data_IF_707334613090
#
_entry.id   IF_707334613090
#
_cell.length_a   1.000
_cell.length_b   1.000
_cell.length_c   1.000
_cell.angle_alpha   90.00
_cell.angle_beta   90.00
_cell.angle_gamma   90.00
#
_symmetry.space_group_name_H-M   'P 1'
#
loop_
_entity.id
_entity.type
_entity.pdbx_description
1 polymer ?
#
# COMPACT_ATOMS: atom_id res chain seq x y z
N UNK A 1 39.83 4.72 40.43
CA UNK A 1 39.78 5.33 38.91
C UNK A 1 38.41 5.00 38.76
N UNK A 2 37.71 6.19 38.06
CA UNK A 2 36.55 6.16 37.46
C UNK A 2 36.37 6.88 37.04
N UNK A 3 36.65 7.15 35.50
CA UNK A 3 36.14 8.04 34.06
C UNK A 3 34.72 9.42 34.28
N UNK A 4 35.46 10.30 34.37
CA UNK A 4 35.02 10.88 34.10
C UNK A 4 34.78 11.07 32.41
N UNK A 5 33.36 11.49 32.28
CA UNK A 5 33.31 12.20 30.69
C UNK A 5 31.76 13.32 31.36
N UNK A 6 31.96 14.67 30.85
CA UNK A 6 31.54 15.70 30.60
C UNK A 6 30.56 15.44 29.77
N UNK A 7 29.11 15.47 29.75
CA UNK A 7 28.29 16.12 28.64
C UNK A 7 27.82 17.36 29.13
N UNK A 8 28.40 18.33 28.08
CA UNK A 8 27.76 19.86 28.49
C UNK A 8 27.69 20.39 26.70
N UNK A 9 26.57 20.62 26.53
CA UNK A 9 25.93 21.91 25.42
C UNK A 9 24.54 21.42 24.76
N UNK A 10 23.83 21.45 26.23
CA UNK A 10 21.98 22.56 25.05
C UNK A 10 21.78 22.65 24.05
N UNK A 11 20.84 21.51 23.06
CA UNK A 11 20.14 22.13 22.49
C UNK A 11 19.09 22.49 22.86
N UNK A 12 18.68 23.15 22.78
CA UNK A 12 17.36 23.71 23.38
C UNK A 12 16.74 23.82 21.81
N UNK A 13 15.58 23.52 21.74
CA UNK A 13 14.59 23.44 20.96
C UNK A 13 13.76 24.42 21.53
N UNK A 14 13.83 25.87 21.01
CA UNK A 14 12.80 26.48 21.21
C UNK A 14 11.26 26.38 20.62
N UNK A 15 10.19 26.07 21.58
CA UNK A 15 8.80 26.32 20.62
C UNK A 15 8.25 27.29 20.68
N UNK A 16 7.91 27.87 19.27
CA UNK A 16 7.77 28.77 18.69
C UNK A 16 6.02 28.46 19.44
N UNK A 17 5.61 29.01 19.80
CA UNK A 17 3.93 29.04 19.88
C UNK A 17 3.45 29.68 18.86
N UNK A 18 2.33 28.36 18.66
CA UNK A 18 1.60 29.18 16.94
C UNK A 18 0.78 30.12 17.56
N UNK A 19 0.76 30.70 16.52
CA UNK A 19 -0.49 31.51 17.09
C UNK A 19 -1.35 31.34 16.14
N UNK A 20 -3.16 31.36 15.90
CA UNK A 20 -4.08 30.77 15.71
C UNK A 20 -4.12 31.21 14.28
N UNK A 21 -4.33 30.24 13.23
CA UNK A 21 -4.36 30.63 11.62
C UNK A 21 -5.73 30.83 11.70
N UNK A 22 -5.61 32.12 11.18
CA UNK A 22 -7.00 32.30 11.09
C UNK A 22 -7.64 31.99 9.08
N UNK A 23 -8.78 31.13 9.29
CA UNK A 23 -9.17 30.54 8.10
C UNK A 23 -9.42 31.29 7.21
N UNK A 24 -8.55 31.68 6.16
CA UNK A 24 -9.51 32.40 4.82
C UNK A 24 -10.10 31.05 3.58
N UNK A 25 -11.32 31.59 3.86
CA UNK A 25 -12.05 30.91 3.12
C UNK A 25 -11.95 31.45 1.89
N UNK A 26 -11.29 30.52 0.91
CA UNK A 26 -10.98 30.32 -0.58
C UNK A 26 -11.82 29.17 -0.94
N UNK A 27 -13.00 29.47 -2.01
CA UNK A 27 -13.54 28.42 -2.96
C UNK A 27 -12.24 27.52 -3.62
N UNK A 28 -12.15 26.51 -3.41
CA UNK A 28 -11.29 25.59 -4.18
C UNK A 28 -12.02 24.63 -4.90
N UNK A 29 -12.13 25.06 -6.54
CA UNK A 29 -12.97 23.96 -7.21
C UNK A 29 -12.52 22.88 -7.91
N UNK A 30 -13.71 22.04 -7.35
CA UNK A 30 -12.85 20.47 -7.52
C UNK A 30 -12.64 20.15 -9.14
N UNK A 31 -11.68 19.74 -9.50
CA UNK A 31 -11.54 19.23 -10.82
C UNK A 31 -12.55 18.08 -10.92
N UNK A 32 -13.25 18.35 -12.18
CA UNK A 32 -14.45 17.56 -12.68
C UNK A 32 -14.06 15.76 -13.27
N UNK A 33 -15.09 15.11 -12.99
CA UNK A 33 -15.67 14.76 -14.20
C UNK A 33 -17.00 14.87 -13.57
N UNK A 34 -17.76 16.19 -13.71
CA UNK A 34 -19.04 15.84 -13.26
C UNK A 34 -19.92 16.82 -14.22
N UNK A 35 -19.77 15.88 -15.77
CA UNK A 35 -21.14 16.36 -16.71
C UNK A 35 -22.31 15.61 -16.75
N UNK A 36 -22.26 14.73 -15.74
CA UNK A 36 -23.64 13.11 -15.75
C UNK A 36 -24.79 14.29 -15.03
N UNK A 37 -24.36 15.14 -14.19
CA UNK A 37 -25.18 15.41 -12.84
C UNK A 37 -26.44 16.33 -13.06
N UNK A 38 -26.78 16.69 -14.61
CA UNK A 38 -27.37 17.85 -15.04
C UNK A 38 -28.24 17.07 -15.93
N UNK A 39 -28.80 16.22 -16.29
CA UNK A 39 -29.70 16.09 -17.17
C UNK A 39 -30.85 15.07 -16.53
N UNK A 40 -31.06 15.27 -15.10
CA UNK A 40 -32.42 14.41 -14.63
C UNK A 40 -32.48 12.98 -14.83
N UNK A 41 -31.61 11.94 -15.81
CA UNK A 41 -31.27 10.57 -16.07
C UNK A 41 -30.77 9.38 -14.94
N UNK A 42 -30.99 10.08 -13.50
CA UNK A 42 -30.32 9.07 -12.77
C UNK A 42 -30.49 8.38 -12.16
N UNK A 43 -32.09 7.69 -12.51
CA UNK A 43 -32.58 6.24 -12.14
C UNK A 43 -32.80 5.27 -13.68
N UNK A 44 -32.79 5.95 -14.68
CA UNK A 44 -32.29 5.72 -15.74
C UNK A 44 -31.05 4.62 -15.91
N UNK A 45 -29.64 5.47 -15.46
CA UNK A 45 -28.65 4.71 -16.09
C UNK A 45 -28.23 3.87 -15.13
N UNK A 46 -29.08 3.81 -14.01
CA UNK A 46 -28.69 2.72 -12.59
C UNK A 46 -29.08 1.40 -13.06
N UNK A 47 -30.98 1.67 -13.53
CA UNK A 47 -31.46 0.80 -14.59
C UNK A 47 -30.61 0.02 -15.57
N UNK A 48 -30.07 0.50 -16.35
CA UNK A 48 -29.36 0.12 -17.76
C UNK A 48 -28.06 -0.40 -17.62
N UNK A 49 -27.09 -0.04 -16.36
CA UNK A 49 -25.99 -0.47 -15.93
C UNK A 49 -26.20 -2.32 -15.32
N UNK A 50 -27.72 -2.50 -14.94
CA UNK A 50 -27.69 -3.26 -14.08
C UNK A 50 -28.03 -4.70 -15.00
N UNK A 51 -28.67 -4.17 -16.12
CA UNK A 51 -29.29 -5.04 -17.23
C UNK A 51 -28.31 -5.63 -18.15
N UNK A 52 -27.07 -5.57 -18.15
CA UNK A 52 -26.42 -5.60 -19.52
C UNK A 52 -24.60 -5.92 -18.43
N UNK A 53 -24.70 -7.16 -17.54
CA UNK A 53 -23.35 -7.78 -17.57
C UNK A 53 -23.61 -8.78 -15.93
N UNK A 54 -24.81 -9.97 -16.29
CA UNK A 54 -24.88 -10.95 -15.59
C UNK A 54 -24.65 -12.59 -16.41
N UNK A 55 -23.95 -12.85 -16.37
CA UNK A 55 -23.49 -14.72 -16.60
C UNK A 55 -23.05 -14.82 -18.00
N UNK A 56 -22.21 -14.91 -18.17
CA UNK A 56 -20.86 -16.28 -18.91
C UNK A 56 -19.96 -15.97 -18.07
N UNK A 57 -18.96 -17.15 -17.93
CA UNK A 57 -17.58 -17.31 -17.30
C UNK A 57 -16.85 -17.08 -16.00
N UNK A 58 -17.52 -16.62 -15.03
CA UNK A 58 -16.81 -16.77 -14.01
C UNK A 58 -17.24 -18.14 -13.45
N UNK A 59 -16.13 -19.18 -13.53
CA UNK A 59 -16.10 -20.58 -12.46
C UNK A 59 -16.66 -20.34 -11.19
N UNK A 60 -18.08 -21.09 -10.61
CA UNK A 60 -18.33 -21.20 -9.42
C UNK A 60 -17.79 -22.53 -9.06
N UNK A 61 -16.76 -22.83 -9.61
CA UNK A 61 -15.86 -23.58 -9.28
C UNK A 61 -14.59 -23.44 -7.69
N UNK A 62 -14.42 -22.32 -7.90
CA UNK A 62 -13.83 -21.49 -6.64
C UNK A 62 -14.03 -20.19 -6.33
N UNK A 63 -14.89 -21.15 -5.15
CA UNK A 63 -15.42 -20.14 -4.10
C UNK A 63 -14.44 -18.57 -3.58
N UNK A 64 -13.70 -19.97 -2.99
CA UNK A 64 -12.38 -19.42 -2.02
C UNK A 64 -11.74 -18.33 -3.38
N UNK A 65 -11.41 -18.23 -4.25
CA UNK A 65 -11.21 -17.71 -5.31
C UNK A 65 -11.62 -16.21 -5.33
N UNK A 66 -12.89 -16.53 -5.87
CA UNK A 66 -14.07 -15.24 -6.35
C UNK A 66 -13.74 -14.64 -4.90
N UNK A 67 -14.11 -15.03 -3.37
CA UNK A 67 -14.06 -14.61 -2.21
C UNK A 67 -12.86 -13.46 -1.94
N UNK A 68 -11.48 -14.31 -2.68
CA UNK A 68 -9.92 -13.45 -2.17
C UNK A 68 -9.98 -11.94 -3.07
N UNK A 69 -10.55 -12.44 -4.33
CA UNK A 69 -10.73 -11.58 -5.82
C UNK A 69 -11.34 -10.63 -5.21
N UNK A 70 -12.57 -10.52 -4.64
CA UNK A 70 -13.34 -9.37 -4.03
C UNK A 70 -12.98 -8.39 -2.99
N UNK A 71 -12.77 -9.07 -2.07
CA UNK A 71 -11.76 -8.52 -0.69
C UNK A 71 -10.61 -7.80 -0.71
N UNK A 72 -9.76 -8.45 -2.38
CA UNK A 72 -8.85 -7.57 -3.08
C UNK A 72 -8.83 -6.34 -3.24
N UNK A 73 -10.74 -6.43 -4.02
CA UNK A 73 -10.83 -4.97 -4.90
C UNK A 73 -11.21 -3.95 -3.57
N UNK A 74 -12.31 -4.73 -2.83
CA UNK A 74 -12.82 -3.87 -2.06
C UNK A 74 -11.71 -3.13 -0.55
N UNK A 75 -10.86 -3.94 -0.25
CA UNK A 75 -9.76 -3.34 0.32
C UNK A 75 -8.77 -2.47 -0.36
N UNK A 76 -8.36 -2.53 -1.58
CA UNK A 76 -7.61 -1.32 -2.35
C UNK A 76 -8.12 -0.19 -2.45
N UNK A 77 -9.54 -0.49 -2.90
CA UNK A 77 -10.24 1.38 -2.66
C UNK A 77 -10.80 1.96 -1.40
N UNK A 78 -11.27 1.24 -0.47
CA UNK A 78 -11.40 1.52 0.98
C UNK A 78 -11.24 1.06 1.91
N UNK A 79 -10.16 0.23 1.70
CA UNK A 79 -9.48 -0.53 3.41
C UNK A 79 -10.15 -1.77 4.10
N UNK A 80 -9.97 -2.11 5.31
CA UNK A 80 -10.00 -3.36 5.65
C UNK A 80 -11.44 -3.52 6.78
N UNK A 81 -11.83 -2.22 6.70
CA UNK A 81 -13.32 -1.75 7.59
C UNK A 81 -14.27 -1.94 7.05
N UNK A 82 -14.67 -1.60 5.35
CA UNK A 82 -15.71 -2.42 4.29
C UNK A 82 -15.64 -4.18 4.08
N UNK A 83 -14.74 -4.52 4.86
CA UNK A 83 -14.85 -5.93 4.25
C UNK A 83 -15.49 -7.15 5.36
N UNK A 84 -16.20 -7.93 5.49
CA UNK A 84 -16.55 -8.53 6.17
C UNK A 84 -17.15 -10.30 5.18
N UNK A 85 -16.76 -11.15 6.00
CA UNK A 85 -17.33 -12.54 5.42
C UNK A 85 -18.97 -12.22 4.76
N UNK A 86 -19.50 -12.30 5.59
CA UNK A 86 -21.09 -11.94 5.24
C UNK A 86 -21.41 -11.07 4.15
N UNK A 87 -20.59 -9.67 4.34
CA UNK A 87 -21.07 -8.58 2.92
C UNK A 87 -20.24 -9.92 1.56
N UNK A 88 -19.28 -10.07 1.31
CA UNK A 88 -18.21 -10.57 0.36
C UNK A 88 -19.20 -11.97 -0.08
N UNK A 89 -20.50 -12.61 1.14
CA UNK A 89 -21.04 -13.76 0.54
C UNK A 89 -22.21 -13.39 -0.27
N UNK A 90 -22.90 -11.79 0.15
CA UNK A 90 -24.47 -11.35 0.27
C UNK A 90 -23.89 -10.78 -1.71
N UNK A 91 -22.61 -10.55 -1.84
CA UNK A 91 -22.44 -9.90 -2.69
C UNK A 91 -21.98 -10.91 -4.03
N UNK A 92 -21.28 -11.87 -3.82
CA UNK A 92 -21.26 -13.03 -4.31
C UNK A 92 -22.54 -13.91 -4.85
N UNK A 93 -23.65 -13.65 -4.08
CA UNK A 93 -24.99 -14.54 -3.95
C UNK A 93 -24.92 -15.82 -3.86
N UNK A 94 -24.34 -16.15 -2.47
CA UNK A 94 -23.68 -17.16 -2.37
C UNK A 94 -24.78 -17.26 -0.40
N UNK A 95 -24.72 -18.65 0.12
CA UNK A 95 -24.91 -18.67 1.29
C UNK A 95 -23.81 -17.79 2.42
N UNK A 96 -24.26 -17.27 3.59
CA UNK A 96 -23.78 -16.08 4.52
C UNK A 96 -22.72 -17.48 5.14
N UNK A 97 -23.21 -18.45 5.32
CA UNK A 97 -22.25 -19.78 5.92
C UNK A 97 -21.18 -19.93 5.08
N UNK A 98 -21.07 -19.94 3.54
CA UNK A 98 -20.25 -20.36 2.61
C UNK A 98 -18.87 -20.07 3.18
N UNK A 99 -18.27 -18.62 3.11
CA UNK A 99 -17.17 -18.28 3.47
C UNK A 99 -16.21 -18.69 4.41
N UNK A 100 -17.18 -19.33 5.61
CA UNK A 100 -16.34 -19.74 6.76
C UNK A 100 -15.84 -21.13 6.26
N UNK A 101 -16.10 -21.70 5.60
CA UNK A 101 -15.56 -22.89 5.32
C UNK A 101 -13.51 -22.67 4.74
N UNK A 102 -14.04 -21.73 4.14
CA UNK A 102 -12.72 -21.07 3.23
C UNK A 102 -11.60 -19.88 4.33
N UNK A 103 -12.19 -19.68 5.29
CA UNK A 103 -11.60 -18.26 6.11
C UNK A 103 -12.47 -18.59 7.25
N UNK A 104 -11.97 -19.12 8.44
CA UNK A 104 -12.25 -19.40 9.54
C UNK A 104 -12.86 -17.94 10.13
N UNK A 105 -12.09 -16.99 9.61
CA UNK A 105 -12.72 -15.52 10.01
C UNK A 105 -12.00 -14.56 9.60
N UNK A 106 -12.37 -13.25 9.82
CA UNK A 106 -12.29 -11.81 9.33
C UNK A 106 -10.48 -12.33 8.56
N UNK A 107 -9.25 -12.32 9.95
CA UNK A 107 -7.99 -11.82 10.09
C UNK A 107 -7.55 -13.37 9.15
N UNK A 108 -7.76 -14.39 8.91
CA UNK A 108 -7.54 -15.28 8.12
C UNK A 108 -7.76 -14.95 6.51
N UNK A 109 -9.30 -13.62 6.10
CA UNK A 109 -8.89 -13.22 4.90
C UNK A 109 -8.32 -12.22 4.85
N UNK A 110 -8.50 -11.69 6.05
CA UNK A 110 -7.18 -10.25 5.70
C UNK A 110 -5.82 -10.82 5.49
N UNK A 111 -5.38 -11.97 6.21
CA UNK A 111 -4.10 -12.60 6.05
C UNK A 111 -3.72 -13.12 4.80
N UNK A 112 -4.49 -14.07 3.96
CA UNK A 112 -4.43 -14.63 2.77
C UNK A 112 -4.41 -13.12 1.68
N UNK A 113 -5.38 -11.87 1.56
CA UNK A 113 -5.35 -11.16 0.77
C UNK A 113 -4.31 -10.34 1.10
N UNK A 114 -3.21 -10.33 2.35
CA UNK A 114 -2.23 -9.74 2.77
C UNK A 114 -1.05 -10.52 1.75
N UNK A 115 -1.14 -11.70 1.64
CA UNK A 115 -0.61 -12.94 0.67
C UNK A 115 0.07 -12.35 -0.98
N UNK A 116 -1.87 -12.44 -1.41
CA UNK A 116 -1.94 -12.33 -2.48
C UNK A 116 -1.25 -10.89 -2.76
N UNK A 117 -1.39 -9.73 -2.01
CA UNK A 117 -0.75 -8.58 -1.97
C UNK A 117 0.56 -8.10 -2.15
N UNK A 118 1.50 -9.12 -1.68
CA UNK A 118 2.84 -9.20 -1.43
C UNK A 118 2.80 -10.07 -2.91
N UNK A 119 2.09 -10.73 -3.04
CA UNK A 119 2.58 -11.35 -4.63
C UNK A 119 2.36 -10.17 -5.70
N UNK A 120 1.84 -9.81 -5.44
CA UNK A 120 1.28 -8.61 -7.11
C UNK A 120 2.21 -7.72 -6.69
N UNK A 121 2.72 -6.87 -5.50
CA UNK A 121 3.87 -5.79 -5.05
C UNK A 121 5.34 -6.35 -5.90
N UNK A 122 5.30 -7.76 -4.97
CA UNK A 122 6.59 -8.65 -5.81
C UNK A 122 6.70 -8.68 -7.41
N UNK A 123 5.13 -8.82 -8.05
CA UNK A 123 5.72 -8.99 -9.06
C UNK A 123 5.29 -7.80 -10.18
N UNK A 124 5.46 -6.76 -9.52
CA UNK A 124 5.55 -5.22 -9.83
C UNK A 124 6.58 -4.71 -9.76
N UNK A 125 7.67 -5.25 -8.72
CA UNK A 125 9.30 -4.77 -8.61
C UNK A 125 9.96 -5.45 -9.51
N UNK A 126 9.45 -7.37 -10.04
CA UNK A 126 10.34 -7.80 -10.75
C UNK A 126 10.04 -7.62 -12.12
N UNK A 127 9.07 -7.05 -12.50
CA UNK A 127 8.58 -6.50 -13.89
C UNK A 127 9.43 -4.77 -14.10
N UNK A 128 9.49 -4.08 -13.24
CA UNK A 128 10.04 -3.20 -13.38
C UNK A 128 11.48 -2.97 -13.62
N UNK A 129 12.13 -4.34 -13.34
CA UNK A 129 13.70 -4.57 -13.24
C UNK A 129 13.94 -5.17 -14.80
N UNK A 130 12.88 -5.71 -15.12
CA UNK A 130 12.80 -6.49 -17.07
C UNK A 130 13.89 -5.46 -17.70
N UNK A 131 14.75 -5.84 -18.17
CA UNK A 131 15.98 -5.13 -19.63
C UNK A 131 17.02 -4.13 -18.54
N UNK A 132 16.93 -4.23 -16.96
CA UNK A 132 18.12 -3.12 -16.63
C UNK A 132 18.61 -3.42 -15.31
N UNK A 133 19.80 -3.86 -15.03
CA UNK A 133 20.65 -3.88 -14.40
C UNK A 133 21.33 -3.07 -13.62
N UNK A 134 21.95 -3.22 -12.22
CA UNK A 134 22.93 -2.46 -11.58
C UNK A 134 22.02 -1.08 -11.44
N UNK A 135 22.57 0.03 -11.55
CA UNK A 135 22.09 1.08 -10.49
C UNK A 135 20.49 1.30 -11.01
N UNK A 136 20.51 1.06 -12.52
CA UNK A 136 19.36 1.52 -12.82
C UNK A 136 17.85 0.42 -12.59
N UNK A 137 18.29 -0.72 -12.51
CA UNK A 137 17.60 -1.76 -11.83
C UNK A 137 16.95 -1.49 -10.37
N UNK A 138 17.95 -1.03 -9.73
CA UNK A 138 17.47 -0.44 -8.26
C UNK A 138 16.79 0.84 -7.98
N UNK A 139 17.23 1.71 -9.26
CA UNK A 139 16.42 2.79 -9.30
C UNK A 139 14.68 2.66 -9.85
N UNK A 140 14.48 1.80 -10.87
CA UNK A 140 13.30 1.05 -11.19
C UNK A 140 12.84 0.10 -10.40
N UNK A 141 13.04 -0.30 -9.18
CA UNK A 141 12.63 -0.95 -7.95
C UNK A 141 12.07 0.12 -7.22
N UNK A 142 12.47 1.12 -6.78
CA UNK A 142 12.43 1.86 -6.13
C UNK A 142 11.00 2.87 -6.81
N UNK A 143 11.35 3.11 -7.63
CA UNK A 143 9.86 3.96 -8.64
C UNK A 143 8.87 3.24 -8.20
N UNK A 144 8.82 2.10 -9.05
CA UNK A 144 7.78 0.86 -8.44
C UNK A 144 7.35 0.57 -7.27
N UNK A 145 7.85 0.94 -6.34
CA UNK A 145 7.73 0.91 -4.54
C UNK A 145 6.77 1.56 -4.53
N UNK A 146 7.25 3.20 -4.51
CA UNK A 146 5.94 4.09 -4.62
C UNK A 146 5.27 4.29 -5.91
N UNK A 147 5.27 4.01 -6.90
CA UNK A 147 3.70 3.89 -6.96
C UNK A 147 2.88 2.97 -7.01
N UNK A 148 3.45 1.86 -6.31
CA UNK A 148 2.46 0.66 -5.85
C UNK A 148 2.00 1.30 -4.52
N UNK A 149 2.32 2.34 -3.91
CA UNK A 149 1.80 2.74 -2.35
C UNK A 149 1.12 3.90 -2.77
N UNK A 150 0.93 4.33 -3.96
CA UNK A 150 0.10 5.46 -4.48
C UNK A 150 -1.02 5.21 -5.06
N UNK A 151 -0.78 4.07 -5.94
CA UNK A 151 -2.07 3.71 -6.67
C UNK A 151 -2.60 2.77 -6.00
N UNK A 152 -2.05 1.97 -5.17
CA UNK A 152 -2.96 0.70 -4.47
C UNK A 152 -2.88 0.68 -2.67
N UNK A 153 -3.10 1.97 -2.17
CA UNK A 153 -2.58 2.46 -0.82
C UNK A 153 -3.52 1.32 0.06
N UNK A 154 -4.65 0.97 -0.14
CA UNK A 154 -5.26 0.43 0.76
C UNK A 154 -4.74 -1.54 0.72
N UNK A 155 -4.09 -1.67 -0.13
CA UNK A 155 -3.29 -3.00 -0.19
C UNK A 155 -1.78 -3.09 0.62
N UNK A 156 -1.71 -1.58 0.12
CA UNK A 156 0.09 -1.18 0.75
C UNK A 156 -0.15 -1.30 2.20
N UNK A 157 -1.24 -0.55 2.76
CA UNK A 157 -1.49 -0.28 4.46
C UNK A 157 -2.35 -1.64 4.81
N UNK A 158 -2.52 -2.57 3.95
CA UNK A 158 -2.62 -4.52 4.42
C UNK A 158 -1.15 -4.63 4.59
N UNK A 159 -0.45 -4.64 3.74
CA UNK A 159 0.88 -5.56 3.54
C UNK A 159 1.70 -4.81 4.58
N UNK A 160 1.93 -3.83 5.16
CA UNK A 160 2.68 -3.04 5.91
C UNK A 160 2.39 -2.30 7.18
N UNK A 161 0.93 -2.21 7.38
CA UNK A 161 0.33 -1.50 8.53
C UNK A 161 -0.48 -1.83 9.42
N UNK A 162 -1.06 -2.95 8.98
CA UNK A 162 -2.01 -3.83 9.47
C UNK A 162 -1.53 -4.71 11.28
N UNK A 163 -0.41 -4.55 11.02
CA UNK A 163 0.22 -5.70 11.94
C UNK A 163 -0.18 -7.35 11.71
N UNK A 164 -0.79 -7.52 10.70
CA UNK A 164 -0.72 -9.26 10.13
C UNK A 164 0.70 -9.97 10.21
N UNK A 165 1.34 -8.98 9.35
CA UNK A 165 2.84 -9.62 9.37
C UNK A 165 3.50 -10.18 10.77
N UNK A 166 3.48 -9.06 11.65
CA UNK A 166 4.12 -8.64 12.46
C UNK A 166 3.30 -10.37 13.77
N UNK A 167 1.96 -10.37 13.82
CA UNK A 167 0.94 -11.34 14.45
C UNK A 167 1.67 -12.86 13.76
N UNK A 168 1.84 -12.97 12.51
CA UNK A 168 1.79 -14.43 11.95
C UNK A 168 2.84 -14.78 12.57
N UNK A 169 2.82 -16.65 12.66
CA UNK A 169 4.34 -17.45 12.52
C UNK A 169 4.87 -17.43 11.29
N UNK A 170 6.01 -17.88 11.96
CA UNK A 170 7.17 -18.11 11.24
C UNK A 170 7.22 -18.55 9.87
N UNK A 171 6.38 -19.71 9.76
CA UNK A 171 6.14 -20.30 8.33
C UNK A 171 4.88 -20.31 8.18
N UNK A 172 4.15 -18.79 7.84
CA UNK A 172 3.36 -18.67 7.74
C UNK A 172 3.56 -18.14 6.18
N UNK A 173 2.37 -17.99 5.12
CA UNK A 173 2.46 -17.69 4.13
C UNK A 173 2.71 -16.09 4.06
N UNK A 174 2.27 -15.49 4.96
CA UNK A 174 2.05 -13.58 4.67
C UNK A 174 3.34 -13.24 4.88
N UNK A 175 4.15 -14.20 6.04
CA UNK A 175 5.61 -13.80 7.03
C UNK A 175 6.50 -14.39 5.73
N UNK A 176 6.40 -15.20 4.93
CA UNK A 176 6.89 -15.31 3.78
C UNK A 176 6.84 -14.64 2.71
N UNK A 177 5.98 -14.25 2.72
CA UNK A 177 5.87 -13.66 1.32
C UNK A 177 6.42 -11.54 1.41
N UNK A 178 6.39 -11.19 2.93
CA UNK A 178 6.98 -10.17 3.01
C UNK A 178 8.40 -10.33 3.10
N UNK A 179 9.05 -11.28 3.71
CA UNK A 179 10.27 -11.57 3.28
C UNK A 179 10.77 -11.75 1.63
N UNK A 180 9.87 -11.93 1.04
CA UNK A 180 10.61 -12.74 -0.16
C UNK A 180 10.37 -11.03 -1.05
N UNK A 181 9.56 -9.91 -0.49
CA UNK A 181 9.75 -8.66 -1.51
C UNK A 181 10.65 -7.80 -0.84
N UNK A 182 11.35 -8.29 0.47
CA UNK A 182 12.34 -7.20 0.50
C UNK A 182 13.85 -8.30 0.08
N UNK A 183 13.66 -9.73 -0.06
CA UNK A 183 14.66 -10.09 -0.87
C UNK A 183 15.01 -9.95 -2.85
N UNK A 184 13.49 -9.57 -3.47
CA UNK A 184 13.34 -8.67 -4.74
C UNK A 184 14.62 -7.30 -4.70
N UNK A 185 14.41 -6.70 -3.72
CA UNK A 185 15.51 -5.12 -3.61
C UNK A 185 16.72 -5.94 -3.54
N UNK A 186 17.22 -6.54 -2.54
CA UNK A 186 18.14 -6.92 -2.08
C UNK A 186 18.74 -7.93 -3.40
N UNK A 187 17.78 -8.39 -4.34
CA UNK A 187 18.48 -8.81 -5.80
C UNK A 187 19.13 -8.38 -6.65
N UNK A 188 18.15 -7.04 -6.08
CA UNK A 188 18.39 -5.66 -7.43
C UNK A 188 19.65 -4.96 -7.53
N UNK A 189 20.06 -5.44 -6.10
CA UNK A 189 21.18 -4.62 -5.51
C UNK A 189 22.90 -5.74 -6.10
N UNK A 190 23.63 -4.74 -6.53
CA UNK A 190 25.21 -5.43 -6.94
C UNK A 190 25.40 -5.81 -6.08
N UNK A 191 26.09 -7.62 -6.30
CA UNK A 191 26.77 -7.67 -5.42
C UNK A 191 27.90 -6.90 -4.98
N UNK A 192 28.25 -7.08 -3.79
CA UNK A 192 29.53 -6.36 -2.80
C UNK A 192 29.14 -6.40 -1.74
N UNK A 193 30.30 -5.90 -0.59
CA UNK A 193 30.25 -5.72 0.83
C UNK A 193 28.93 -5.04 1.27
N UNK A 194 28.52 -5.48 2.59
CA UNK A 194 27.33 -4.76 2.85
C UNK A 194 25.70 -4.53 1.94
N UNK A 195 25.59 -5.76 1.20
CA UNK A 195 24.61 -5.74 0.17
C UNK A 195 23.04 -5.39 0.90
N UNK A 196 22.89 -6.61 2.53
CA UNK A 196 22.17 -6.83 2.74
C UNK A 196 21.72 -5.66 3.33
N UNK A 197 22.69 -5.02 4.25
CA UNK A 197 22.61 -3.37 5.51
C UNK A 197 22.01 -2.58 4.15
N UNK A 198 22.97 -2.17 3.00
CA UNK A 198 22.50 -1.59 1.81
C UNK A 198 21.13 -1.82 1.61
N UNK A 199 20.39 -2.91 1.33
CA UNK A 199 19.16 -3.35 0.75
C UNK A 199 17.94 -2.90 1.93
N UNK A 200 18.33 -3.10 3.38
CA UNK A 200 17.42 -2.87 4.51
C UNK A 200 17.33 -1.22 4.56
N UNK A 201 18.65 -0.38 3.98
CA UNK A 201 18.34 1.23 4.37
C UNK A 201 17.60 1.60 3.69
N UNK A 202 17.75 1.14 2.26
CA UNK A 202 16.80 1.55 1.42
C UNK A 202 15.53 1.37 1.18
N UNK A 203 15.50 0.26 1.96
CA UNK A 203 13.91 -0.04 2.39
C UNK A 203 13.39 0.38 3.38
N UNK A 204 14.11 1.31 4.36
CA UNK A 204 13.19 2.03 5.10
C UNK A 204 13.19 3.38 5.24
N UNK A 205 13.93 3.92 4.19
CA UNK A 205 13.82 4.92 3.26
C UNK A 205 12.59 5.22 1.93
N UNK A 206 12.54 4.13 1.63
CA UNK A 206 11.19 3.70 1.19
C UNK A 206 10.01 4.55 1.72
N UNK A 207 9.89 2.92 2.75
CA UNK A 207 9.08 3.07 3.23
C UNK A 207 8.27 4.14 4.42
N UNK A 208 9.65 4.96 4.97
CA UNK A 208 9.32 6.44 5.17
C UNK A 208 8.88 7.32 4.53
N UNK A 209 9.54 7.29 2.44
CA UNK A 209 9.51 8.23 2.01
C UNK A 209 7.74 8.18 1.32
N UNK A 210 7.40 6.85 1.64
CA UNK A 210 5.65 6.43 1.30
C UNK A 210 4.92 7.20 2.60
N UNK A 211 5.21 7.06 3.98
CA UNK A 211 4.72 6.93 4.63
C UNK A 211 4.54 8.89 5.35
N UNK A 212 5.64 9.80 5.36
CA UNK A 212 5.87 11.01 4.98
C UNK A 212 5.04 11.73 3.88
N UNK A 213 4.87 11.24 2.70
CA UNK A 213 4.75 11.41 1.76
C UNK A 213 2.76 11.53 1.72
N UNK A 214 1.93 10.65 2.26
CA UNK A 214 0.69 9.92 2.35
C UNK A 214 0.23 11.37 3.13
N UNK A 215 0.87 11.40 4.22
CA UNK A 215 0.36 13.01 4.87
C UNK A 215 0.84 14.14 4.89
N UNK A 216 1.20 14.23 3.15
CA UNK A 216 1.47 15.58 2.59
C UNK A 216 2.79 16.21 3.02
N UNK A 217 3.72 15.50 4.67
CA UNK A 217 4.72 16.12 4.97
C UNK A 217 6.09 16.28 3.73
N UNK A 218 6.18 15.80 2.86
CA UNK A 218 7.14 15.48 1.26
C UNK A 218 6.28 16.89 0.76
N UNK A 219 5.92 17.61 0.79
CA UNK A 219 5.45 18.73 -0.32
C UNK A 219 6.38 20.23 -0.47
N UNK A 220 6.73 20.25 -1.11
CA UNK A 220 7.63 20.99 -1.78
C UNK A 220 8.04 22.32 -0.70
N UNK A 221 6.41 23.14 -0.32
CA UNK A 221 6.46 23.99 0.95
C UNK A 221 7.62 24.02 2.22
N UNK A 222 7.59 22.57 2.50
CA UNK A 222 8.10 22.06 3.70
C UNK A 222 10.09 21.82 3.40
N UNK A 223 9.79 21.07 1.71
CA UNK A 223 11.38 20.52 1.68
C UNK A 223 11.14 20.62 0.07
N UNK A 224 12.62 21.73 -0.17
CA UNK A 224 12.74 21.92 -1.56
C UNK A 224 13.32 20.67 -2.64
N UNK A 225 12.63 19.45 -2.40
CA UNK A 225 13.54 18.26 -2.57
C UNK A 225 12.35 17.53 -3.39
N UNK A 226 12.20 17.08 -4.58
CA UNK A 226 10.91 16.20 -5.07
C UNK A 226 10.99 14.72 -4.49
N UNK A 227 10.20 13.94 -4.48
CA UNK A 227 10.21 12.32 -4.26
C UNK A 227 11.47 11.77 -5.27
N UNK A 228 11.34 12.13 -6.03
CA UNK A 228 12.75 11.26 -7.27
C UNK A 228 14.16 11.63 -7.18
N UNK A 229 14.25 13.07 -6.61
CA UNK A 229 15.16 13.38 -5.93
C UNK A 229 15.90 13.00 -4.61
N UNK A 230 14.49 12.69 -3.91
CA UNK A 230 15.07 11.90 -2.55
C UNK A 230 15.45 10.54 -3.06
N UNK A 231 14.46 9.58 -3.46
CA UNK A 231 14.53 8.52 -4.12
C UNK A 231 15.98 8.28 -4.60
N UNK A 232 16.49 9.23 -5.24
CA UNK A 232 17.93 8.79 -5.56
C UNK A 232 18.80 8.89 -4.63
N UNK A 233 19.19 10.31 -4.05
CA UNK A 233 20.11 10.28 -2.48
C UNK A 233 19.69 8.89 -1.88
N UNK A 234 18.55 8.15 -1.61
CA UNK A 234 18.52 7.06 -0.49
C UNK A 234 19.26 5.89 -1.36
N UNK A 235 18.93 6.00 -2.74
CA UNK A 235 19.96 4.90 -3.52
C UNK A 235 21.54 5.21 -3.72
N UNK A 236 21.87 6.10 -3.10
CA UNK A 236 23.27 6.70 -3.12
C UNK A 236 24.26 6.04 -2.63
#
# INVERSE_FOLDING_TARGET
>A
MYYSNTFSAECRIEFVKAEPVQVLTGTVEPAQPVACLLSGAYDDCVKQRTATKRASDYHHGDLRKALLDLALAQIDQAGTNVVSLAALARELGVSQSAPYRHFGDKDQLLAAVASESFRIFIDALRKSTRGVTGKAATLAIAKAYIQFSTTRPGLYDLMFASGLVGAAAEDDTVKIAARESFGVLADALTLGPNRELRALRIWIGLHGTVMLNREGLLKPDYFKVSIDELVESILA
#
